data_IF_022733110665
#
_entry.id   IF_022733110665
#
_cell.length_a   1.000
_cell.length_b   1.000
_cell.length_c   1.000
_cell.angle_alpha   90.00
_cell.angle_beta   90.00
_cell.angle_gamma   90.00
#
_symmetry.space_group_name_H-M   'P 1'
#
loop_
_entity.id
_entity.type
_entity.pdbx_description
1 polymer ?
#
# COMPACT_ATOMS: atom_id res chain seq x y z
N UNK A 1 -24.95 31.66 -2.48
CA UNK A 1 -24.54 30.73 -4.46
C UNK A 1 -23.44 30.65 -3.94
N UNK A 2 -23.48 29.18 -3.69
CA UNK A 2 -22.09 28.57 -3.40
C UNK A 2 -21.19 28.17 -4.48
N UNK A 3 -20.12 29.09 -4.90
CA UNK A 3 -19.59 28.54 -5.34
C UNK A 3 -18.97 26.99 -5.33
N UNK A 4 -18.76 26.42 -6.42
CA UNK A 4 -18.05 24.87 -6.88
C UNK A 4 -17.23 25.37 -6.30
N UNK A 5 -16.61 24.36 -4.96
CA UNK A 5 -15.57 24.24 -4.49
C UNK A 5 -14.70 22.72 -5.26
N UNK A 6 -14.67 22.61 -6.82
CA UNK A 6 -13.78 21.82 -7.11
C UNK A 6 -12.75 22.12 -8.04
N UNK A 7 -11.91 21.03 -7.90
CA UNK A 7 -10.59 20.83 -8.38
C UNK A 7 -10.81 21.17 -10.03
N UNK A 8 -9.69 21.85 -10.65
CA UNK A 8 -9.83 22.44 -12.07
C UNK A 8 -8.97 21.33 -12.84
N UNK A 9 -9.50 20.92 -13.84
CA UNK A 9 -8.99 19.74 -14.64
C UNK A 9 -7.65 19.40 -15.21
N UNK A 10 -6.82 20.90 -14.68
CA UNK A 10 -5.55 20.89 -14.86
C UNK A 10 -4.77 19.88 -13.20
N UNK A 11 -5.49 20.36 -12.38
CA UNK A 11 -5.24 19.85 -11.01
C UNK A 11 -5.28 18.19 -10.93
N UNK A 12 -6.80 18.23 -11.20
CA UNK A 12 -6.97 16.85 -11.54
C UNK A 12 -5.80 15.93 -12.54
N UNK A 13 -5.46 16.48 -13.08
CA UNK A 13 -4.50 15.56 -14.13
C UNK A 13 -3.25 15.94 -13.49
N UNK A 14 -2.76 16.64 -13.32
CA UNK A 14 -1.49 17.19 -12.08
C UNK A 14 -1.50 15.64 -10.93
N UNK A 15 -2.81 15.99 -10.37
CA UNK A 15 -2.50 14.88 -9.18
C UNK A 15 -2.68 13.63 -9.95
N UNK A 16 -3.41 13.23 -10.81
CA UNK A 16 -3.46 11.96 -11.52
C UNK A 16 -1.73 11.16 -11.90
N UNK A 17 -1.22 12.35 -12.67
CA UNK A 17 0.27 12.32 -12.99
C UNK A 17 1.07 11.91 -11.69
N UNK A 18 1.16 12.50 -10.78
CA UNK A 18 2.31 12.57 -9.67
C UNK A 18 1.68 11.30 -9.20
N UNK A 19 0.56 10.70 -8.74
CA UNK A 19 -0.06 9.44 -8.39
C UNK A 19 0.48 8.15 -9.06
N UNK A 20 0.21 8.44 -10.58
CA UNK A 20 1.04 7.27 -11.38
C UNK A 20 2.66 7.53 -10.94
N UNK A 21 3.21 8.46 -11.09
CA UNK A 21 4.87 8.47 -10.63
C UNK A 21 5.19 7.90 -9.61
N UNK A 22 4.48 8.20 -8.28
CA UNK A 22 4.80 7.63 -7.37
C UNK A 22 4.27 6.06 -7.10
N UNK A 23 3.25 5.46 -7.78
CA UNK A 23 2.80 3.83 -7.89
C UNK A 23 4.40 3.73 -8.88
N UNK A 24 4.77 3.79 -9.61
CA UNK A 24 5.90 3.23 -10.79
C UNK A 24 7.35 3.45 -9.79
N UNK A 25 7.44 4.00 -8.64
CA UNK A 25 8.38 4.17 -8.04
C UNK A 25 8.29 2.86 -7.11
N UNK A 26 7.46 2.52 -6.64
CA UNK A 26 6.98 1.70 -6.02
C UNK A 26 7.86 0.16 -6.32
N UNK A 27 7.50 -0.29 -7.69
CA UNK A 27 7.66 -1.63 -8.39
C UNK A 27 9.13 -1.25 -9.02
N UNK A 28 10.14 -2.54 -9.02
CA UNK A 28 10.96 -2.43 -9.14
C UNK A 28 11.18 -2.55 -10.77
N UNK A 29 9.89 -2.84 -11.65
CA UNK A 29 9.84 -2.57 -12.96
C UNK A 29 9.70 -1.29 -13.33
N UNK A 30 8.57 -0.55 -12.17
CA UNK A 30 8.55 0.71 -12.23
C UNK A 30 9.49 2.01 -12.21
N UNK A 31 10.29 1.30 -11.25
CA UNK A 31 11.55 2.10 -11.35
C UNK A 31 12.23 1.85 -12.43
N UNK A 32 12.75 0.84 -13.21
CA UNK A 32 13.20 0.70 -14.51
C UNK A 32 12.69 1.57 -15.61
N UNK A 33 11.57 1.41 -15.79
CA UNK A 33 10.50 2.41 -16.74
C UNK A 33 11.15 4.09 -16.63
N UNK A 34 11.06 4.31 -15.38
CA UNK A 34 11.46 6.02 -15.29
C UNK A 34 12.35 6.01 -15.20
N UNK A 35 13.79 5.15 -15.15
CA UNK A 35 15.46 5.55 -15.13
C UNK A 35 15.42 5.44 -16.80
N UNK A 36 14.76 4.20 -17.75
CA UNK A 36 14.96 4.11 -18.76
C UNK A 36 14.52 5.70 -19.95
N UNK A 37 13.25 6.43 -19.15
CA UNK A 37 12.76 7.83 -19.28
C UNK A 37 13.20 8.59 -18.79
N UNK A 38 14.59 8.75 -18.76
CA UNK A 38 15.46 9.34 -17.95
C UNK A 38 15.53 10.25 -16.78
N UNK A 39 14.15 9.78 -15.93
CA UNK A 39 13.84 10.37 -14.56
C UNK A 39 15.22 9.60 -13.47
N UNK A 40 15.30 10.37 -12.58
CA UNK A 40 16.02 10.41 -11.64
C UNK A 40 15.08 9.74 -10.41
N UNK A 41 15.19 8.46 -10.44
CA UNK A 41 14.46 7.91 -9.57
C UNK A 41 15.52 7.22 -8.43
N UNK A 42 15.15 7.63 -7.23
CA UNK A 42 15.77 7.33 -5.58
C UNK A 42 15.54 5.74 -5.63
N UNK A 43 16.51 4.65 -5.31
CA UNK A 43 15.72 3.65 -4.71
C UNK A 43 15.11 3.91 -3.37
N UNK A 44 14.20 4.36 -3.28
CA UNK A 44 13.76 4.63 -1.76
C UNK A 44 13.12 3.43 -1.00
N UNK A 45 13.38 2.14 -1.40
CA UNK A 45 13.08 0.76 -0.96
C UNK A 45 14.48 -0.31 -0.69
N UNK A 46 15.39 -0.04 -0.34
CA UNK A 46 16.15 -1.01 0.81
C UNK A 46 15.47 -0.60 2.22
N UNK A 47 14.36 -0.93 2.47
CA UNK A 47 13.99 -0.80 3.56
C UNK A 47 14.52 -2.63 3.66
N UNK A 48 15.68 -2.07 5.11
CA UNK A 48 16.28 -3.05 5.26
C UNK A 48 15.86 -3.83 6.11
N UNK A 49 15.39 -5.17 5.26
CA UNK A 49 14.92 -6.21 6.09
C UNK A 49 15.98 -6.84 7.18
N UNK A 50 15.70 -6.48 8.87
CA UNK A 50 16.29 -6.55 9.59
C UNK A 50 15.27 -7.96 9.94
N UNK A 51 16.16 -9.01 10.08
CA UNK A 51 16.14 -10.30 10.95
C UNK A 51 15.34 -9.83 12.23
N UNK A 52 14.21 -10.90 12.55
CA UNK A 52 13.49 -10.13 13.86
C UNK A 52 14.37 -11.15 14.49
N UNK A 53 14.44 -11.18 15.83
CA UNK A 53 15.02 -11.84 16.68
C UNK A 53 14.37 -13.00 17.34
N UNK A 54 14.46 -14.45 17.32
CA UNK A 54 13.83 -15.46 17.53
C UNK A 54 12.91 -15.41 18.87
N UNK A 55 13.37 -15.14 20.19
CA UNK A 55 12.83 -14.48 20.80
C UNK A 55 11.58 -13.91 21.23
N UNK A 56 11.68 -12.81 20.30
CA UNK A 56 10.09 -11.68 19.48
C UNK A 56 9.16 -12.64 18.78
N UNK A 57 10.11 -12.93 17.93
CA UNK A 57 9.21 -14.08 16.38
C UNK A 57 8.45 -15.39 17.36
N UNK A 58 9.09 -15.80 18.13
CA UNK A 58 8.19 -17.10 19.07
C UNK A 58 7.17 -16.45 19.83
N UNK A 59 7.07 -15.03 20.24
CA UNK A 59 6.87 -14.57 21.51
C UNK A 59 5.42 -13.87 20.64
N UNK A 60 5.33 -13.92 19.30
CA UNK A 60 4.48 -13.47 18.36
C UNK A 60 3.05 -14.07 17.78
N UNK A 61 2.15 -14.42 18.34
CA UNK A 61 0.83 -15.10 18.08
C UNK A 61 0.62 -14.57 16.49
N UNK A 62 0.86 -14.68 15.46
CA UNK A 62 0.29 -14.10 14.46
C UNK A 62 -0.42 -15.24 13.62
N UNK A 63 -2.11 -14.76 14.03
CA UNK A 63 -3.24 -15.74 13.37
C UNK A 63 -3.28 -16.06 11.86
N UNK A 64 -3.01 -17.10 10.97
CA UNK A 64 -3.44 -17.00 9.73
C UNK A 64 -4.69 -16.03 9.20
N UNK A 65 -4.63 -15.09 8.66
CA UNK A 65 -6.08 -14.44 7.69
C UNK A 65 -7.16 -15.68 7.09
N UNK A 66 -8.64 -15.15 8.37
CA UNK A 66 -9.57 -16.15 7.62
C UNK A 66 -10.02 -16.55 6.49
N UNK A 67 -10.21 -17.49 5.68
CA UNK A 67 -10.77 -17.75 4.14
C UNK A 67 -12.15 -16.89 4.31
N UNK A 68 -12.89 -16.22 4.92
CA UNK A 68 -14.25 -16.34 5.12
C UNK A 68 -14.29 -14.88 5.78
N UNK A 69 -13.66 -13.33 5.65
CA UNK A 69 -13.67 -12.23 5.92
C UNK A 69 -14.67 -11.69 5.88
N UNK A 70 -15.81 -12.05 4.82
CA UNK A 70 -16.96 -11.12 4.14
C UNK A 70 -18.07 -10.57 6.09
N UNK A 71 -17.71 -9.16 6.23
CA UNK A 71 -18.17 -9.10 7.78
C UNK A 71 -19.94 -9.54 7.60
N UNK A 72 -20.72 -9.25 6.53
CA UNK A 72 -22.50 -9.76 6.51
C UNK A 72 -22.78 -11.30 6.48
N UNK A 73 -21.39 -11.89 5.54
CA UNK A 73 -21.66 -13.49 5.27
C UNK A 73 -21.25 -14.25 6.15
N UNK A 74 -20.21 -13.76 7.12
CA UNK A 74 -19.35 -15.06 8.15
C UNK A 74 -19.15 -14.38 9.11
N UNK A 75 -20.06 -13.73 9.99
CA UNK A 75 -20.29 -13.10 11.10
C UNK A 75 -20.05 -14.37 12.03
N UNK A 76 -20.40 -15.53 12.31
CA UNK A 76 -20.07 -16.41 13.33
C UNK A 76 -18.88 -16.59 13.47
N UNK A 77 -17.68 -16.90 12.29
CA UNK A 77 -16.26 -17.06 12.12
C UNK A 77 -15.31 -15.94 12.99
N UNK A 78 -16.37 -14.83 13.01
CA UNK A 78 -15.70 -13.58 13.33
C UNK A 78 -15.43 -13.51 15.15
N UNK A 79 -16.43 -14.31 15.89
CA UNK A 79 -16.17 -14.24 17.08
C UNK A 79 -15.61 -15.55 18.12
N UNK A 80 -15.37 -16.22 17.09
CA UNK A 80 -14.38 -17.20 17.05
C UNK A 80 -12.31 -16.64 17.26
N UNK A 81 -12.63 -15.44 17.24
CA UNK A 81 -11.59 -14.63 17.62
C UNK A 81 -11.56 -13.93 18.96
N UNK A 82 -12.22 -13.58 19.49
CA UNK A 82 -12.75 -13.03 20.64
C UNK A 82 -12.46 -13.99 22.38
N UNK A 83 -11.73 -15.23 21.23
CA UNK A 83 -11.31 -16.34 22.55
C UNK A 83 -10.46 -16.67 22.55
#
# INVERSE_FOLDING_TARGET
>A
MNSELGNTVEEILEAHRIGQFERLKTSHTGRETLKRLGYRVHDTMQATTHEIPDCISRALKVAPIPKKMNPTLHYGSRLDRCQ
#
